data_IF_524943634481
#
_entry.id   IF_524943634481
#
_cell.length_a   1.000
_cell.length_b   1.000
_cell.length_c   1.000
_cell.angle_alpha   90.00
_cell.angle_beta   90.00
_cell.angle_gamma   90.00
#
_symmetry.space_group_name_H-M   'P 1'
#
loop_
_entity.id
_entity.type
_entity.pdbx_description
1 polymer ?
#
# COMPACT_ATOMS: atom_id res chain seq x y z
N UNK A 1 51.22 -35.14 -30.45
CA UNK A 1 50.79 -33.54 -30.86
C UNK A 1 49.67 -33.79 -31.68
N UNK A 2 48.41 -33.11 -31.64
CA UNK A 2 48.25 -31.65 -31.06
C UNK A 2 47.14 -32.05 -30.41
N UNK A 3 46.65 -30.73 -29.77
CA UNK A 3 45.68 -30.38 -28.56
C UNK A 3 44.07 -30.00 -29.21
N UNK A 4 43.26 -30.34 -28.34
CA UNK A 4 41.76 -29.43 -28.48
C UNK A 4 41.14 -29.29 -29.67
N UNK A 5 39.90 -28.99 -29.29
CA UNK A 5 39.21 -28.65 -28.26
C UNK A 5 37.35 -28.26 -28.50
N UNK A 6 37.20 -28.78 -26.94
CA UNK A 6 35.80 -28.83 -26.62
C UNK A 6 35.43 -27.80 -27.08
N UNK A 7 33.94 -27.48 -27.76
CA UNK A 7 33.11 -25.96 -27.70
C UNK A 7 31.95 -26.10 -26.42
N UNK A 8 32.49 -25.88 -26.01
CA UNK A 8 31.21 -25.01 -24.92
C UNK A 8 30.43 -23.68 -25.15
N UNK A 9 29.39 -23.79 -25.93
CA UNK A 9 28.69 -22.50 -26.13
C UNK A 9 27.55 -22.00 -24.76
N UNK A 10 28.53 -21.46 -24.48
CA UNK A 10 28.46 -20.23 -23.53
C UNK A 10 26.66 -19.56 -23.08
N UNK A 11 25.97 -20.19 -23.39
CA UNK A 11 24.87 -18.98 -24.31
C UNK A 11 24.51 -17.80 -22.49
N UNK A 12 25.07 -16.34 -23.33
CA UNK A 12 24.92 -15.50 -22.31
C UNK A 12 23.71 -14.98 -22.21
N UNK A 13 22.59 -15.69 -21.03
CA UNK A 13 21.57 -14.56 -20.83
C UNK A 13 21.72 -13.43 -20.38
N UNK A 14 21.67 -12.18 -21.43
CA UNK A 14 21.78 -10.61 -20.99
C UNK A 14 20.51 -11.15 -20.27
N UNK A 15 21.27 -10.82 -18.96
CA UNK A 15 19.82 -10.04 -18.13
C UNK A 15 19.91 -9.03 -17.89
N UNK A 16 19.57 -7.96 -18.53
CA UNK A 16 19.26 -6.56 -18.88
C UNK A 16 18.57 -6.34 -17.34
N UNK A 17 19.35 -5.94 -16.10
CA UNK A 17 19.11 -5.26 -14.96
C UNK A 17 18.22 -4.01 -14.93
N UNK A 18 17.01 -3.57 -15.96
CA UNK A 18 16.12 -2.48 -15.78
C UNK A 18 15.77 -2.90 -14.25
N UNK A 19 16.42 -1.95 -13.53
CA UNK A 19 15.86 -2.03 -11.91
C UNK A 19 14.55 -1.27 -11.75
N UNK A 20 13.64 -1.78 -11.91
CA UNK A 20 12.18 -1.41 -11.65
C UNK A 20 11.94 -1.38 -10.28
N UNK A 21 11.87 0.39 -10.08
CA UNK A 21 12.12 0.78 -8.79
C UNK A 21 11.43 -0.01 -7.69
N UNK A 22 11.20 -1.22 -7.07
CA UNK A 22 10.64 -1.63 -5.93
C UNK A 22 9.32 -0.35 -5.55
N UNK A 23 8.58 -0.88 -5.18
CA UNK A 23 7.28 0.18 -4.36
C UNK A 23 8.55 0.32 -2.79
N UNK A 24 8.20 0.75 -2.10
CA UNK A 24 9.21 0.94 -0.55
C UNK A 24 7.99 1.25 0.36
N UNK A 25 7.82 -0.19 1.65
CA UNK A 25 7.39 0.06 2.47
C UNK A 25 8.05 1.22 3.55
N UNK A 26 6.98 1.93 4.63
CA UNK A 26 7.51 3.16 5.13
C UNK A 26 6.81 3.08 6.38
N UNK A 27 7.28 3.23 7.74
CA UNK A 27 7.04 3.59 9.08
C UNK A 27 5.82 4.18 8.69
N UNK A 28 4.63 4.37 9.11
CA UNK A 28 2.99 5.00 9.35
C UNK A 28 3.74 6.52 10.13
N UNK A 29 3.83 7.49 10.24
CA UNK A 29 3.25 9.04 10.56
C UNK A 29 2.72 9.11 11.64
N UNK A 30 2.86 10.41 12.41
CA UNK A 30 1.24 11.16 13.16
C UNK A 30 0.77 11.82 12.51
N UNK A 31 1.14 12.21 10.74
CA UNK A 31 0.51 12.81 9.66
C UNK A 31 0.63 11.98 8.10
N UNK A 32 0.01 12.50 7.93
CA UNK A 32 -0.34 12.01 6.67
C UNK A 32 0.35 12.14 5.66
N UNK A 33 0.88 11.84 4.31
CA UNK A 33 1.32 12.52 3.28
C UNK A 33 1.20 13.61 2.79
N UNK A 34 1.80 14.91 2.35
CA UNK A 34 1.35 15.77 1.94
C UNK A 34 1.30 16.02 0.49
N UNK A 35 1.68 14.88 -0.10
CA UNK A 35 2.05 14.91 -1.37
C UNK A 35 1.27 14.11 -2.14
N UNK A 36 0.28 14.01 -2.90
CA UNK A 36 -1.09 12.67 -3.93
C UNK A 36 -1.12 11.77 -2.94
N UNK A 37 -1.90 11.22 -2.63
CA UNK A 37 -1.44 9.81 -1.96
C UNK A 37 -3.20 9.63 -1.77
N UNK A 38 -2.95 7.59 -1.88
CA UNK A 38 -4.33 6.92 -2.03
C UNK A 38 -4.32 6.39 -1.20
N UNK A 39 -5.36 6.45 0.16
CA UNK A 39 -5.65 5.65 0.81
C UNK A 39 -6.57 5.07 0.82
N UNK A 40 -6.39 3.64 1.28
CA UNK A 40 -6.91 2.20 1.10
C UNK A 40 -7.53 1.52 2.43
N UNK A 41 -8.72 1.83 3.18
CA UNK A 41 -9.11 0.92 4.41
C UNK A 41 -9.87 -0.05 3.93
N UNK A 42 -9.08 -0.71 5.08
CA UNK A 42 -9.85 -1.89 5.41
C UNK A 42 -11.65 -2.24 5.81
N UNK A 43 -12.24 -3.51 6.01
CA UNK A 43 -13.39 -3.65 6.26
C UNK A 43 -13.32 -3.89 8.13
N UNK A 44 -14.41 -3.36 8.94
CA UNK A 44 -14.57 -3.12 9.94
C UNK A 44 -15.77 -3.82 10.21
N UNK A 45 -16.05 -4.36 11.73
CA UNK A 45 -16.56 -5.15 11.70
C UNK A 45 -18.13 -3.88 11.87
N UNK A 46 -17.53 -2.31 12.54
CA UNK A 46 -18.62 -1.49 12.52
C UNK A 46 -19.39 -1.14 11.36
N UNK A 47 -18.77 -0.86 10.32
CA UNK A 47 -19.23 -0.31 9.10
C UNK A 47 -19.80 -1.58 8.17
N UNK A 48 -18.97 -2.74 8.10
CA UNK A 48 -19.43 -3.79 7.04
C UNK A 48 -20.29 -4.81 7.54
N UNK A 49 -19.97 -4.66 9.00
CA UNK A 49 -20.33 -6.48 9.88
C UNK A 49 -19.17 -7.31 9.75
N UNK A 50 -18.43 -7.25 9.08
CA UNK A 50 -17.08 -8.34 8.93
C UNK A 50 -15.65 -7.25 9.30
N UNK A 51 -14.82 -7.82 10.06
CA UNK A 51 -13.33 -7.59 9.89
C UNK A 51 -12.53 -8.09 8.78
N UNK A 52 -11.75 -6.97 8.45
CA UNK A 52 -11.07 -7.35 7.57
C UNK A 52 -9.75 -8.62 8.25
N UNK A 53 -9.49 -9.67 6.94
CA UNK A 53 -8.93 -10.65 8.01
C UNK A 53 -7.19 -10.21 7.58
N UNK A 54 -6.24 -10.82 9.14
CA UNK A 54 -4.94 -10.76 8.77
C UNK A 54 -4.39 -10.60 7.13
N UNK A 55 -4.73 -12.53 6.91
CA UNK A 55 -4.32 -12.77 5.46
C UNK A 55 -4.92 -11.95 3.94
N UNK A 56 -6.06 -11.07 4.32
CA UNK A 56 -6.18 -10.19 3.17
C UNK A 56 -5.32 -8.70 3.04
N UNK A 57 -5.27 -8.50 4.82
CA UNK A 57 -4.38 -6.94 4.99
C UNK A 57 -2.73 -7.73 5.01
N UNK A 58 -2.43 -8.83 4.63
CA UNK A 58 -1.10 -9.24 4.33
C UNK A 58 -1.22 -9.24 2.44
N UNK A 59 -1.85 -10.13 1.89
CA UNK A 59 -2.21 -10.23 0.61
C UNK A 59 -1.94 -8.94 -0.41
N UNK A 60 -2.92 -7.82 0.59
CA UNK A 60 -2.45 -6.48 0.17
C UNK A 60 -1.05 -5.75 0.01
N UNK A 61 -0.47 -6.28 1.32
CA UNK A 61 0.83 -5.68 1.12
C UNK A 61 1.45 -6.10 0.28
N UNK A 62 1.45 -7.51 -0.06
CA UNK A 62 2.16 -8.07 -1.43
C UNK A 62 2.16 -7.39 -2.38
N UNK A 63 1.06 -7.31 -2.54
CA UNK A 63 0.33 -6.41 -3.83
C UNK A 63 1.07 -4.71 -4.03
N UNK A 64 0.84 -4.02 -3.26
CA UNK A 64 1.91 -3.12 -2.87
C UNK A 64 3.08 -2.98 -3.46
N UNK A 65 3.48 -3.73 -2.51
CA UNK A 65 5.46 -3.88 -2.70
C UNK A 65 5.53 -4.29 -3.95
N UNK A 66 4.85 -4.86 -4.93
CA UNK A 66 5.06 -5.75 -6.09
C UNK A 66 4.91 -4.68 -7.28
N UNK A 67 4.17 -3.65 -6.73
CA UNK A 67 3.58 -2.80 -8.01
C UNK A 67 4.02 -1.68 -8.16
N UNK A 68 4.79 -1.61 -9.61
CA UNK A 68 5.50 -0.62 -10.11
C UNK A 68 5.29 1.04 -10.11
N UNK A 69 3.79 0.88 -10.33
CA UNK A 69 2.67 2.29 -9.75
C UNK A 69 3.03 3.34 -8.79
N UNK A 70 3.81 2.28 -7.62
CA UNK A 70 4.33 2.88 -6.11
C UNK A 70 5.38 3.32 -5.62
N UNK A 71 5.65 4.59 -5.35
CA UNK A 71 6.93 5.01 -4.65
C UNK A 71 7.29 4.26 -3.18
N UNK A 72 6.06 4.58 -2.42
CA UNK A 72 6.04 4.28 -0.83
C UNK A 72 4.65 4.08 -0.51
N UNK A 73 4.28 3.10 0.44
CA UNK A 73 3.42 2.87 1.39
C UNK A 73 3.50 2.21 2.90
N UNK A 74 2.76 2.90 3.59
CA UNK A 74 2.55 2.93 4.85
C UNK A 74 1.39 2.33 5.21
N UNK A 75 1.20 1.18 6.29
CA UNK A 75 0.21 0.82 7.25
C UNK A 75 -0.27 1.52 8.01
N UNK A 76 -1.10 2.13 8.69
CA UNK A 76 -2.25 3.03 9.08
C UNK A 76 -2.85 1.74 10.31
N UNK A 77 -2.35 1.31 11.35
CA UNK A 77 -2.80 0.64 12.11
C UNK A 77 -3.96 1.79 13.12
N UNK A 78 -5.08 0.87 12.84
CA UNK A 78 -6.67 1.53 14.08
C UNK A 78 -6.25 2.72 15.18
N UNK A 79 -5.30 2.27 15.45
CA UNK A 79 -4.48 2.96 16.81
C UNK A 79 -4.01 4.39 16.29
N UNK A 80 -3.31 3.82 15.22
CA UNK A 80 -2.84 5.36 14.51
C UNK A 80 -3.63 6.10 14.16
N UNK A 81 -4.54 5.64 13.23
CA UNK A 81 -5.62 6.70 13.31
C UNK A 81 -6.36 7.35 14.32
N UNK A 82 -6.71 7.03 15.47
CA UNK A 82 -7.50 7.33 16.59
C UNK A 82 -6.72 8.12 17.14
N UNK A 83 -4.96 8.12 17.25
CA UNK A 83 -4.67 9.20 17.05
C UNK A 83 -4.35 10.28 16.88
N UNK A 84 -4.02 10.09 15.18
CA UNK A 84 -4.26 11.28 14.32
C UNK A 84 -5.94 11.89 13.68
N UNK A 85 -7.03 10.94 14.13
CA UNK A 85 -8.05 11.96 14.38
C UNK A 85 -7.99 12.75 16.00
N UNK A 86 -7.79 12.43 17.22
CA UNK A 86 -7.48 12.97 18.53
C UNK A 86 -7.00 14.33 18.12
N UNK A 87 -5.99 14.31 17.36
CA UNK A 87 -4.70 15.67 17.34
C UNK A 87 -5.65 16.48 16.45
N UNK A 88 -6.61 16.14 15.74
CA UNK A 88 -7.46 17.13 14.87
C UNK A 88 -8.45 17.34 14.69
N UNK A 89 -9.37 16.56 15.57
CA UNK A 89 -10.62 16.77 15.66
C UNK A 89 -10.79 15.88 17.45
N UNK A 90 -10.26 16.68 18.41
CA UNK A 90 -10.23 15.89 19.64
C UNK A 90 -11.89 15.59 20.03
N UNK A 91 -12.82 16.48 19.59
CA UNK A 91 -14.19 16.32 19.72
C UNK A 91 -14.86 15.14 19.42
N UNK A 92 -14.09 14.69 18.18
CA UNK A 92 -14.90 12.98 18.18
C UNK A 92 -14.42 12.14 18.60
N UNK A 93 -13.09 12.52 19.18
CA UNK A 93 -12.93 11.07 20.13
C UNK A 93 -13.10 10.52 21.41
N UNK A 94 -13.23 11.81 21.83
CA UNK A 94 -14.07 12.68 23.41
C UNK A 94 -15.25 11.29 23.51
N UNK A 95 -15.61 10.16 24.33
CA UNK A 95 -16.71 9.58 24.74
C UNK A 95 -17.14 8.53 23.82
N UNK A 96 -16.28 8.35 23.21
CA UNK A 96 -16.71 6.70 21.71
C UNK A 96 -16.32 5.76 22.79
N UNK A 97 -17.32 4.68 22.87
CA UNK A 97 -17.20 3.39 23.66
C UNK A 97 -15.87 2.56 22.88
N UNK A 98 -15.52 2.17 21.70
CA UNK A 98 -15.05 1.96 21.02
C UNK A 98 -13.94 2.44 19.33
N UNK A 99 -12.93 1.86 19.51
CA UNK A 99 -12.38 3.30 17.55
C UNK A 99 -13.17 1.89 16.79
N UNK A 100 -13.79 3.37 15.97
CA UNK A 100 -14.30 3.07 14.99
C UNK A 100 -13.87 2.84 13.60
N UNK A 101 -12.47 3.41 13.92
CA UNK A 101 -11.53 3.92 12.84
C UNK A 101 -10.57 2.95 11.91
N UNK A 102 -11.31 2.49 10.54
CA UNK A 102 -10.34 1.16 10.37
C UNK A 102 -8.90 1.39 10.34
N UNK A 103 -8.28 0.08 10.18
CA UNK A 103 -6.82 0.19 9.59
C UNK A 103 -6.59 0.46 8.43
N UNK A 104 -5.68 0.69 7.78
CA UNK A 104 -5.57 1.26 6.01
C UNK A 104 -3.93 1.24 5.52
N UNK A 105 -4.07 1.17 4.67
CA UNK A 105 -2.53 1.62 4.03
C UNK A 105 -2.79 2.99 3.17
N UNK A 106 -1.82 3.76 3.71
CA UNK A 106 -1.68 5.40 3.13
C UNK A 106 -0.26 5.20 1.48
N UNK A 107 -0.94 5.01 0.25
CA UNK A 107 -0.17 4.65 -1.20
C UNK A 107 0.24 5.75 -1.34
N UNK A 108 1.62 6.59 -1.77
CA UNK A 108 2.20 7.28 -3.03
C UNK A 108 2.64 6.93 -3.91
N UNK A 109 1.84 7.18 -4.89
CA UNK A 109 2.29 6.81 -6.19
C UNK A 109 3.20 7.38 -6.93
N UNK A 110 3.80 6.96 -8.50
CA UNK A 110 4.73 7.57 -8.98
C UNK A 110 4.16 8.86 -10.18
N UNK A 111 2.65 8.54 -9.87
CA UNK A 111 2.31 9.98 -11.03
C UNK A 111 0.59 10.00 -10.28
N UNK A 112 -0.03 10.78 -11.00
CA UNK A 112 -1.39 11.50 -11.13
C UNK A 112 -2.17 10.15 -11.23
N UNK A 113 -1.65 9.80 -12.78
CA UNK A 113 -2.33 8.42 -13.70
C UNK A 113 -2.72 7.51 -12.64
N UNK A 114 -1.29 6.64 -12.30
CA UNK A 114 -0.89 6.18 -11.17
C UNK A 114 -2.24 5.87 -10.53
N UNK A 115 -2.07 7.40 -9.72
CA UNK A 115 -2.85 7.51 -8.61
C UNK A 115 -4.48 6.98 -8.94
N UNK A 116 -5.05 6.82 -10.05
CA UNK A 116 -6.11 7.11 -10.35
C UNK A 116 -6.78 5.51 -10.62
N UNK A 117 -5.37 4.83 -11.73
CA UNK A 117 -5.35 3.26 -11.72
C UNK A 117 -5.50 2.91 -10.57
N UNK A 118 -4.82 2.96 -9.86
CA UNK A 118 -4.32 2.22 -8.59
C UNK A 118 -5.60 2.47 -7.65
N UNK A 119 -6.34 3.71 -7.42
CA UNK A 119 -7.46 3.36 -6.67
C UNK A 119 -8.56 2.55 -7.32
N UNK A 120 -9.28 2.61 -8.68
CA UNK A 120 -9.67 1.68 -9.40
C UNK A 120 -9.43 0.42 -9.18
N UNK A 121 -8.05 0.12 -9.20
CA UNK A 121 -7.38 -1.46 -8.81
C UNK A 121 -7.65 -1.86 -7.39
N UNK A 122 -7.57 -1.52 -6.68
CA UNK A 122 -7.92 -1.79 -5.42
C UNK A 122 -9.16 -1.55 -4.50
N UNK A 123 -9.99 -1.06 -5.17
CA UNK A 123 -11.53 -0.71 -4.70
C UNK A 123 -11.81 -2.66 -5.07
N UNK A 124 -11.52 -2.94 -5.34
CA UNK A 124 -12.03 -4.02 -5.86
C UNK A 124 -11.58 -5.72 -5.46
N UNK A 125 -10.59 -5.25 -4.45
CA UNK A 125 -9.49 -6.20 -3.92
C UNK A 125 -10.71 -6.70 -2.27
N UNK A 126 -10.02 -7.69 -1.76
CA UNK A 126 -10.69 -8.57 -0.73
C UNK A 126 -10.57 -7.95 0.49
N UNK A 127 -11.44 -7.67 1.95
CA UNK A 127 -11.11 -7.09 2.97
C UNK A 127 -11.34 -5.33 2.63
N UNK A 128 -11.12 -5.03 1.74
CA UNK A 128 -11.14 -3.42 1.07
C UNK A 128 -12.69 -2.63 1.53
N UNK A 129 -13.35 -2.09 1.98
CA UNK A 129 -13.98 -1.46 1.97
C UNK A 129 -14.27 0.19 1.29
N UNK A 130 -13.06 0.27 1.82
CA UNK A 130 -13.33 2.38 0.83
C UNK A 130 -11.77 2.80 0.09
N UNK A 131 -11.54 3.23 -1.07
CA UNK A 131 -10.74 3.65 -1.03
C UNK A 131 -10.62 5.41 -1.71
N UNK A 132 -10.08 5.71 -0.89
CA UNK A 132 -10.16 7.48 -1.35
C UNK A 132 -8.44 8.03 -2.08
N UNK A 133 -8.64 9.06 -3.14
CA UNK A 133 -7.20 9.82 -3.32
C UNK A 133 -7.59 11.31 -2.88
N UNK A 134 -6.58 11.61 -2.32
CA UNK A 134 -5.98 12.80 -1.92
C UNK A 134 -6.74 14.06 -3.31
N UNK A 135 -7.69 14.88 -3.03
CA UNK A 135 -8.05 16.16 -3.59
C UNK A 135 -7.16 16.41 -4.25
N UNK A 136 -5.14 16.34 -4.19
CA UNK A 136 -4.42 16.76 -4.77
C UNK A 136 -3.57 15.98 -5.67
N UNK A 137 -4.12 14.86 -5.81
CA UNK A 137 -4.44 14.25 -7.18
C UNK A 137 -5.18 14.66 -8.36
#
# INVERSE_FOLDING_TARGET
MRRAAAACLLAAVVAGCGAQKQAREVPARLIAPRECHVSVYFATRMVTGQEATRTEIAAMRGRLASSPKIKTFAFVSKRLALRRMAKRHPAFVQGIPSNPLPPAYEVVPRSVEDARTLAAELRRARGVEHVSAARSC
#
